data_IF_929230026193
#
_entry.id   IF_929230026193
#
_cell.length_a   1.000
_cell.length_b   1.000
_cell.length_c   1.000
_cell.angle_alpha   90.00
_cell.angle_beta   90.00
_cell.angle_gamma   90.00
#
_symmetry.space_group_name_H-M   'P 1'
#
loop_
_entity.id
_entity.type
_entity.pdbx_description
1 polymer ?
#
# COMPACT_ATOMS: atom_id res chain seq x y z
N UNK A 1 16.02 34.23 15.16
CA UNK A 1 17.43 34.55 14.02
C UNK A 1 17.06 34.99 12.70
N UNK A 2 18.22 36.00 12.31
CA UNK A 2 18.19 36.82 11.05
C UNK A 2 18.25 35.79 10.21
N UNK A 3 17.62 36.18 9.09
CA UNK A 3 17.31 34.85 7.70
C UNK A 3 19.22 34.87 7.10
N UNK A 4 19.55 36.07 7.00
CA UNK A 4 21.42 36.02 6.78
C UNK A 4 21.92 34.68 7.45
N UNK A 5 22.13 34.38 9.04
CA UNK A 5 22.52 33.48 9.49
C UNK A 5 22.06 31.92 9.30
N UNK A 6 20.60 31.80 8.65
CA UNK A 6 20.07 30.49 8.70
C UNK A 6 21.03 29.85 7.50
N UNK A 7 21.11 31.23 5.95
CA UNK A 7 22.00 30.74 4.75
C UNK A 7 23.29 30.42 5.12
N UNK A 8 23.48 30.84 5.93
CA UNK A 8 25.47 30.80 6.68
C UNK A 8 25.67 29.37 6.77
N UNK A 9 24.43 29.16 7.79
CA UNK A 9 24.71 27.88 8.69
C UNK A 9 23.98 26.66 7.05
N UNK A 10 23.24 27.02 6.38
CA UNK A 10 23.17 25.86 5.84
C UNK A 10 24.27 25.78 4.58
N UNK A 11 24.81 26.87 4.34
CA UNK A 11 26.06 26.63 3.16
C UNK A 11 27.11 25.87 3.95
N UNK A 12 26.97 26.38 5.62
CA UNK A 12 28.13 25.35 6.24
C UNK A 12 27.58 23.99 6.42
N UNK A 13 26.52 23.47 6.67
CA UNK A 13 26.13 22.34 6.92
C UNK A 13 26.64 21.05 5.85
N UNK A 14 26.07 22.11 4.15
CA UNK A 14 26.29 21.17 3.24
C UNK A 14 27.79 21.27 2.77
N UNK A 15 28.97 22.29 2.93
CA UNK A 15 29.93 22.39 2.30
C UNK A 15 30.65 21.08 3.74
N UNK A 16 29.88 21.14 4.66
CA UNK A 16 30.66 19.78 5.64
C UNK A 16 31.03 18.22 5.49
N UNK A 17 29.33 17.73 4.32
CA UNK A 17 29.76 16.54 3.60
C UNK A 17 30.27 16.50 2.63
N UNK A 18 31.29 17.35 1.86
CA UNK A 18 32.31 17.10 1.22
C UNK A 18 33.93 16.88 1.92
N UNK A 19 33.51 17.00 3.25
CA UNK A 19 35.23 17.23 4.03
C UNK A 19 35.17 15.32 4.72
N UNK A 20 33.75 14.98 4.99
CA UNK A 20 33.94 13.43 5.04
C UNK A 20 33.61 12.49 3.85
N UNK A 21 33.33 12.82 2.76
CA UNK A 21 32.54 12.07 1.67
C UNK A 21 32.15 11.05 1.59
N UNK A 22 33.50 9.93 2.56
CA UNK A 22 33.08 8.36 1.98
C UNK A 22 32.31 8.08 3.39
N UNK A 23 31.90 8.62 4.70
CA UNK A 23 31.17 8.31 5.50
C UNK A 23 30.19 8.97 5.25
N UNK A 24 29.57 10.15 4.54
CA UNK A 24 28.63 10.88 3.96
C UNK A 24 27.78 9.33 2.47
N UNK A 25 28.80 9.28 1.92
CA UNK A 25 28.08 8.28 0.84
C UNK A 25 27.14 6.81 1.75
N UNK A 26 28.36 6.60 2.32
CA UNK A 26 27.97 4.81 3.26
C UNK A 26 26.91 5.27 3.68
N UNK A 27 26.38 6.51 4.18
CA UNK A 27 25.54 7.15 5.35
C UNK A 27 24.11 6.76 4.10
N UNK A 28 23.88 7.79 2.61
CA UNK A 28 23.46 8.22 2.33
C UNK A 28 22.92 7.19 1.34
N UNK A 29 23.88 5.77 1.08
CA UNK A 29 23.71 4.20 0.51
C UNK A 29 22.69 3.66 1.34
N UNK A 30 23.59 3.12 2.76
CA UNK A 30 22.67 2.28 3.46
C UNK A 30 21.21 3.35 4.00
N UNK A 31 20.98 4.35 4.09
CA UNK A 31 19.47 5.09 3.88
C UNK A 31 19.02 4.94 2.73
N UNK A 32 19.35 4.88 1.66
CA UNK A 32 18.63 4.78 0.74
C UNK A 32 18.03 3.34 0.47
N UNK A 33 18.94 2.32 0.57
CA UNK A 33 18.69 0.54 0.75
C UNK A 33 17.74 0.80 1.68
N UNK A 34 17.41 1.09 3.03
CA UNK A 34 17.04 0.72 3.94
C UNK A 34 15.21 1.01 3.72
N UNK A 35 15.20 2.64 3.05
CA UNK A 35 13.93 3.29 2.81
C UNK A 35 13.68 2.81 0.96
N UNK A 36 14.22 2.31 0.42
CA UNK A 36 13.90 1.27 -0.91
C UNK A 36 12.97 0.29 -0.43
N UNK A 37 13.75 -0.51 0.48
CA UNK A 37 12.92 -2.06 1.13
C UNK A 37 11.60 -1.40 1.52
N UNK A 38 11.66 -0.42 2.51
CA UNK A 38 10.59 0.17 3.20
C UNK A 38 9.61 0.36 1.85
N UNK A 39 9.99 1.18 1.17
CA UNK A 39 8.74 1.61 0.12
C UNK A 39 8.63 0.05 -0.82
N UNK A 40 9.28 -0.68 -0.72
CA UNK A 40 8.92 -1.45 -1.56
C UNK A 40 7.95 -2.72 -0.57
N UNK A 41 8.07 -2.74 0.56
CA UNK A 41 7.32 -3.51 1.48
C UNK A 41 5.80 -2.83 1.16
N UNK A 42 5.69 -1.36 1.54
CA UNK A 42 4.36 -0.61 1.32
C UNK A 42 3.75 -0.74 -0.03
N UNK A 43 4.65 -1.39 -0.97
CA UNK A 43 3.72 -1.36 -2.42
C UNK A 43 3.45 -2.59 -2.50
N UNK A 44 4.13 -3.89 -2.01
CA UNK A 44 3.77 -5.15 -1.75
C UNK A 44 2.22 -5.10 -0.72
N UNK A 45 1.79 -4.49 -0.13
CA UNK A 45 0.96 -4.33 0.86
C UNK A 45 -0.24 -4.12 -0.45
N UNK A 46 0.06 -2.44 -0.90
CA UNK A 46 -1.13 -2.11 -1.87
C UNK A 46 -1.24 -3.10 -2.80
N UNK A 47 -0.18 -3.77 -3.55
CA UNK A 47 -0.72 -4.57 -4.41
C UNK A 47 -1.28 -5.79 -4.00
N UNK A 48 -0.94 -6.22 -3.01
CA UNK A 48 -2.07 -7.29 -2.48
C UNK A 48 -3.39 -7.27 -2.49
N UNK A 49 -3.59 -5.77 -1.74
CA UNK A 49 -4.78 -5.33 -1.61
C UNK A 49 -5.63 -5.48 -2.68
N UNK A 50 -5.20 -4.56 -4.30
CA UNK A 50 -5.52 -4.62 -5.22
C UNK A 50 -6.04 -5.90 -5.83
N UNK A 51 -4.82 -6.81 -5.59
CA UNK A 51 -5.56 -8.67 -6.24
C UNK A 51 -6.44 -9.13 -5.28
N UNK A 52 -6.46 -9.22 -4.47
CA UNK A 52 -7.24 -10.11 -3.00
C UNK A 52 -9.07 -8.99 -4.24
N UNK A 53 -8.94 -7.52 -4.07
CA UNK A 53 -9.85 -6.58 -4.68
C UNK A 53 -10.51 -6.80 -5.60
N UNK A 54 -9.46 -7.36 -6.54
CA UNK A 54 -9.53 -7.85 -7.82
C UNK A 54 -10.24 -9.44 -8.02
N UNK A 55 -9.85 -10.20 -7.26
CA UNK A 55 -10.36 -11.71 -6.88
C UNK A 55 -11.71 -11.65 -6.46
N UNK A 56 -11.78 -10.62 -5.37
CA UNK A 56 -13.26 -10.35 -4.71
C UNK A 56 -13.76 -9.85 -5.99
N UNK A 57 -13.59 -9.14 -6.55
CA UNK A 57 -14.84 -8.56 -7.72
C UNK A 57 -15.05 -9.49 -8.82
N UNK A 58 -14.43 -10.79 -9.30
CA UNK A 58 -14.81 -12.00 -9.47
C UNK A 58 -15.42 -13.08 -8.92
N UNK A 59 -15.82 -12.97 -7.42
CA UNK A 59 -15.87 -14.17 -6.91
C UNK A 59 -17.16 -13.60 -5.87
N UNK A 60 -18.77 -13.28 -7.19
CA UNK A 60 -19.92 -12.66 -6.32
C UNK A 60 -20.51 -13.33 -5.49
N UNK A 61 -21.36 -12.92 -4.84
CA UNK A 61 -22.45 -13.96 -3.75
C UNK A 61 -23.27 -13.70 -4.52
N UNK A 62 -23.75 -14.89 -5.00
CA UNK A 62 -25.55 -15.07 -5.68
C UNK A 62 -26.40 -15.69 -4.65
N UNK A 63 -27.65 -14.51 -4.60
CA UNK A 63 -28.70 -14.53 -3.82
C UNK A 63 -29.61 -14.94 -4.60
N UNK A 64 -30.32 -16.62 -4.63
CA UNK A 64 -31.42 -16.65 -5.52
C UNK A 64 -32.65 -15.89 -4.74
N UNK A 65 -33.66 -15.46 -5.39
CA UNK A 65 -34.92 -15.18 -5.45
C UNK A 65 -35.50 -16.23 -5.24
N UNK A 66 -37.30 -16.59 -4.39
CA UNK A 66 -37.88 -17.79 -4.05
C UNK A 66 -38.45 -17.69 -6.10
N UNK A 67 -38.97 -19.26 -6.14
CA UNK A 67 -39.18 -19.19 -7.36
C UNK A 67 -40.65 -18.33 -7.75
N UNK A 68 -41.01 -18.74 -6.61
CA UNK A 68 -42.82 -18.04 -6.69
C UNK A 68 -42.86 -16.73 -6.37
N UNK A 69 -41.62 -15.57 -6.01
CA UNK A 69 -41.99 -14.42 -5.92
C UNK A 69 -42.70 -13.53 -7.13
N UNK A 70 -43.22 -12.45 -6.43
CA UNK A 70 -43.54 -11.76 -7.57
C UNK A 70 -42.59 -10.19 -7.79
N UNK A 71 -42.88 -9.73 -8.95
CA UNK A 71 -42.23 -8.71 -9.37
C UNK A 71 -42.09 -7.69 -8.44
N UNK A 72 -43.03 -7.80 -7.40
CA UNK A 72 -42.65 -6.53 -6.26
C UNK A 72 -41.71 -7.15 -5.00
N UNK A 73 -41.95 -8.40 -4.95
CA UNK A 73 -40.99 -9.33 -3.66
C UNK A 73 -39.86 -9.02 -4.48
N UNK A 74 -39.17 -9.54 -5.78
CA UNK A 74 -37.71 -9.13 -6.17
C UNK A 74 -37.04 -7.95 -6.51
N UNK A 75 -38.11 -7.17 -6.75
CA UNK A 75 -37.42 -5.37 -6.23
C UNK A 75 -37.48 -5.07 -5.26
N UNK A 76 -38.07 -5.02 -4.05
CA UNK A 76 -38.23 -5.21 -2.27
C UNK A 76 -36.76 -6.36 -1.74
N UNK A 77 -36.20 -6.90 -2.70
CA UNK A 77 -35.33 -8.08 -2.52
C UNK A 77 -34.19 -7.40 -2.51
N UNK A 78 -33.60 -6.62 -4.36
CA UNK A 78 -33.08 -5.79 -4.95
C UNK A 78 -32.46 -4.71 -4.56
N UNK A 79 -33.95 -3.86 -3.53
CA UNK A 79 -33.54 -2.45 -2.27
C UNK A 79 -32.72 -3.24 -1.48
N UNK A 80 -33.54 -4.29 -0.99
CA UNK A 80 -33.10 -4.21 0.88
C UNK A 80 -31.36 -4.86 0.36
N UNK A 81 -30.84 -5.54 -0.46
CA UNK A 81 -29.44 -5.99 -1.01
C UNK A 81 -28.55 -4.82 -1.12
N UNK A 82 -29.91 -4.01 -1.64
CA UNK A 82 -28.83 -2.41 -2.26
C UNK A 82 -28.75 -1.72 -0.89
N UNK A 83 -29.30 -1.17 -0.15
CA UNK A 83 -29.29 -0.71 1.19
C UNK A 83 -28.25 -1.40 2.11
N UNK A 84 -27.86 -2.58 1.94
CA UNK A 84 -26.81 -2.64 2.74
C UNK A 84 -25.69 -2.27 3.04
N UNK A 85 -25.01 -2.08 4.00
CA UNK A 85 -23.42 -1.73 4.32
C UNK A 85 -22.81 -2.24 3.92
N UNK A 86 -21.88 -2.16 3.19
CA UNK A 86 -20.56 -3.46 2.35
C UNK A 86 -20.74 -4.06 0.94
N UNK A 87 -22.08 -3.21 0.55
CA UNK A 87 -22.54 -3.82 -0.61
C UNK A 87 -21.66 -2.61 -1.86
N UNK A 88 -21.10 -3.30 -2.80
CA UNK A 88 -20.97 -2.52 -3.91
C UNK A 88 -21.63 -2.27 -4.83
N UNK A 89 -22.00 -3.50 -5.27
CA UNK A 89 -22.62 -3.97 -6.70
C UNK A 89 -23.56 -4.32 -6.37
N UNK A 90 -24.87 -4.31 -6.95
CA UNK A 90 -25.72 -5.54 -7.26
C UNK A 90 -26.52 -5.65 -8.24
N UNK A 91 -26.29 -6.56 -8.74
CA UNK A 91 -26.69 -6.89 -10.46
C UNK A 91 -28.37 -8.03 -10.21
N UNK A 92 -29.29 -7.43 -10.96
CA UNK A 92 -30.27 -8.33 -10.90
C UNK A 92 -29.96 -9.20 -13.08
N UNK A 93 -30.18 -10.59 -12.30
CA UNK A 93 -29.88 -11.61 -13.14
C UNK A 93 -31.32 -12.57 -13.34
N UNK A 94 -32.18 -12.35 -14.23
CA UNK A 94 -33.46 -13.48 -15.02
C UNK A 94 -33.04 -14.55 -15.12
N UNK A 95 -34.06 -15.64 -15.06
CA UNK A 95 -33.75 -17.07 -15.68
C UNK A 95 -33.31 -16.97 -17.01
N UNK A 96 -33.56 -15.90 -17.90
CA UNK A 96 -33.31 -16.14 -19.17
C UNK A 96 -31.68 -15.87 -19.15
N UNK A 97 -31.53 -14.89 -18.39
CA UNK A 97 -30.30 -14.27 -18.37
C UNK A 97 -29.42 -15.51 -17.93
N UNK A 98 -29.60 -15.61 -17.07
CA UNK A 98 -28.79 -17.06 -16.15
C UNK A 98 -28.52 -18.17 -17.40
N UNK A 99 -29.28 -18.66 -17.91
CA UNK A 99 -29.37 -19.38 -18.90
C UNK A 99 -28.43 -19.03 -20.42
N UNK A 100 -28.63 -17.44 -20.75
CA UNK A 100 -27.97 -17.38 -22.05
C UNK A 100 -26.39 -16.84 -21.58
N UNK A 101 -25.81 -16.88 -19.89
CA UNK A 101 -24.37 -16.40 -19.38
C UNK A 101 -24.17 -18.27 -19.34
N UNK A 102 -25.27 -19.44 -19.04
CA UNK A 102 -24.11 -20.79 -19.24
C UNK A 102 -24.35 -20.96 -20.68
N UNK A 103 -24.79 -20.30 -21.64
CA UNK A 103 -24.77 -20.75 -22.85
C UNK A 103 -23.50 -20.21 -23.46
N UNK A 104 -23.38 -18.97 -23.27
CA UNK A 104 -22.09 -18.23 -23.44
C UNK A 104 -20.66 -19.20 -22.98
N UNK A 105 -20.91 -19.47 -21.41
CA UNK A 105 -19.86 -20.52 -21.32
C UNK A 105 -19.51 -21.87 -21.71
N UNK A 106 -20.06 -22.88 -21.66
CA UNK A 106 -19.95 -24.01 -22.45
C UNK A 106 -20.49 -23.51 -23.89
N UNK A 107 -19.82 -22.82 -24.59
CA UNK A 107 -20.38 -22.69 -26.16
C UNK A 107 -20.72 -24.03 -27.24
N UNK A 108 -19.53 -24.92 -26.69
CA UNK A 108 -19.11 -26.19 -26.95
C UNK A 108 -20.65 -27.18 -27.21
N UNK A 109 -21.43 -26.58 -25.91
CA UNK A 109 -22.30 -27.17 -25.59
C UNK A 109 -23.38 -26.62 -25.58
N UNK A 110 -23.96 -25.46 -25.86
CA UNK A 110 -25.03 -24.41 -26.29
C UNK A 110 -26.19 -25.30 -26.92
N UNK A 111 -26.10 -25.88 -28.10
CA UNK A 111 -27.31 -26.79 -27.99
C UNK A 111 -27.76 -27.47 -27.49
N UNK A 112 -26.94 -28.06 -26.44
CA UNK A 112 -28.23 -28.92 -25.21
C UNK A 112 -28.62 -28.39 -24.23
N UNK A 113 -28.15 -26.96 -23.94
CA UNK A 113 -29.19 -25.83 -23.24
C UNK A 113 -30.11 -24.92 -24.15
N UNK A 114 -30.28 -25.05 -25.54
CA UNK A 114 -31.26 -24.68 -26.32
C UNK A 114 -32.77 -25.30 -25.77
N UNK A 115 -32.48 -26.66 -25.27
CA UNK A 115 -33.74 -27.60 -25.26
C UNK A 115 -34.12 -27.02 -23.21
N UNK A 116 -33.63 -26.47 -22.60
CA UNK A 116 -34.45 -25.34 -21.75
C UNK A 116 -34.51 -24.36 -22.00
N UNK A 117 -35.04 -23.82 -23.09
CA UNK A 117 -35.84 -22.83 -23.55
C UNK A 117 -37.10 -22.77 -22.83
N UNK A 118 -37.75 -23.61 -22.86
CA UNK A 118 -38.98 -23.88 -22.92
C UNK A 118 -39.50 -24.34 -21.43
N UNK A 119 -38.45 -25.29 -20.85
CA UNK A 119 -38.37 -25.35 -18.99
C UNK A 119 -37.08 -24.73 -18.52
N UNK A 120 -37.13 -23.91 -18.38
CA UNK A 120 -35.65 -23.48 -17.69
C UNK A 120 -35.18 -23.63 -16.26
N UNK A 121 -34.74 -24.43 -15.77
CA UNK A 121 -34.29 -25.13 -14.62
C UNK A 121 -33.83 -23.98 -13.63
N UNK A 122 -32.98 -22.94 -14.24
CA UNK A 122 -32.73 -21.81 -13.36
C UNK A 122 -33.29 -20.89 -12.65
N UNK A 123 -32.76 -20.48 -11.57
CA UNK A 123 -32.99 -19.71 -10.36
C UNK A 123 -32.89 -18.83 -11.15
N UNK A 124 -34.11 -16.99 -10.81
CA UNK A 124 -33.47 -15.68 -10.84
C UNK A 124 -32.98 -15.61 -9.86
N UNK A 125 -31.92 -14.81 -9.55
CA UNK A 125 -30.80 -14.18 -8.40
C UNK A 125 -30.19 -13.04 -8.91
N UNK A 126 -29.39 -12.47 -7.49
CA UNK A 126 -29.34 -11.20 -7.88
C UNK A 126 -27.49 -11.35 -7.37
N UNK A 127 -26.51 -10.65 -8.65
CA UNK A 127 -25.06 -11.25 -8.28
C UNK A 127 -24.72 -9.98 -7.31
N UNK A 128 -24.00 -10.04 -6.11
CA UNK A 128 -23.79 -9.16 -4.86
C UNK A 128 -22.08 -9.04 -4.92
N UNK A 129 -21.75 -8.06 -5.17
CA UNK A 129 -20.19 -7.55 -5.01
C UNK A 129 -20.52 -6.83 -3.59
N UNK A 130 -19.33 -7.18 -2.68
CA UNK A 130 -18.95 -6.29 -1.78
C UNK A 130 -17.92 -5.47 -1.58
N UNK A 131 -17.77 -4.42 -0.77
CA UNK A 131 -16.43 -3.08 -0.83
C UNK A 131 -15.38 -3.91 0.18
N UNK A 132 -16.09 -4.90 0.88
CA UNK A 132 -14.54 -5.59 1.83
C UNK A 132 -15.28 -7.14 1.89
N UNK A 133 -14.00 -7.73 1.65
CA UNK A 133 -14.68 -9.38 1.61
C UNK A 133 -14.27 -9.80 3.26
N UNK A 134 -14.27 -9.51 3.92
CA UNK A 134 -13.88 -9.51 4.84
C UNK A 134 -14.91 -9.70 5.69
N UNK A 135 -16.01 -9.36 5.30
CA UNK A 135 -17.79 -8.96 6.02
C UNK A 135 -18.31 -9.86 4.78
N UNK A 136 -18.05 -10.77 4.09
CA UNK A 136 -18.59 -11.69 3.20
C UNK A 136 -19.57 -12.70 4.23
N UNK A 137 -19.00 -13.50 5.03
CA UNK A 137 -19.67 -14.80 6.22
C UNK A 137 -20.43 -13.74 6.69
N UNK A 138 -20.94 -13.02 7.45
CA UNK A 138 -21.84 -11.78 8.09
C UNK A 138 -22.91 -11.39 7.45
N UNK A 139 -22.12 -11.00 6.23
CA UNK A 139 -23.40 -10.12 4.82
C UNK A 139 -24.29 -11.36 4.55
N UNK A 140 -23.49 -12.45 3.89
CA UNK A 140 -24.37 -14.10 3.69
C UNK A 140 -25.62 -14.20 4.89
N UNK A 141 -25.34 -14.38 6.10
CA UNK A 141 -26.18 -14.66 6.80
C UNK A 141 -27.11 -13.60 7.15
N UNK A 142 -26.97 -12.38 6.28
CA UNK A 142 -28.02 -11.32 6.80
C UNK A 142 -28.26 -11.45 5.79
N UNK A 143 -28.46 -11.83 4.47
CA UNK A 143 -29.07 -11.97 3.32
C UNK A 143 -30.18 -13.26 3.23
N UNK A 144 -29.87 -14.50 4.30
CA UNK A 144 -30.64 -15.66 3.92
C UNK A 144 -31.61 -15.29 5.10
N UNK A 145 -31.61 -14.43 5.69
CA UNK A 145 -32.98 -13.95 6.52
C UNK A 145 -33.80 -12.45 6.06
N UNK A 146 -33.78 -12.46 4.65
CA UNK A 146 -34.31 -11.31 4.03
C UNK A 146 -35.54 -12.19 3.32
N UNK A 147 -36.76 -11.24 3.47
CA UNK A 147 -38.01 -11.69 3.14
C UNK A 147 -37.98 -11.99 1.38
N UNK A 148 -38.33 -13.54 0.32
CA UNK A 148 -38.33 -13.57 -0.45
C UNK A 148 -36.75 -13.90 -1.17
N UNK A 149 -35.97 -14.25 -0.52
CA UNK A 149 -35.05 -15.02 -0.50
C UNK A 149 -34.80 -16.45 -0.33
N UNK A 150 -34.39 -16.87 -1.20
CA UNK A 150 -34.92 -18.50 -1.56
C UNK A 150 -33.12 -19.48 -0.74
N UNK A 151 -32.05 -18.88 -1.47
CA UNK A 151 -30.82 -19.08 -0.98
C UNK A 151 -29.72 -18.02 -1.04
N UNK A 152 -28.74 -18.55 -0.36
CA UNK A 152 -27.30 -17.45 -0.48
C UNK A 152 -26.41 -18.55 -0.75
N UNK A 153 -25.85 -17.87 -2.12
CA UNK A 153 -24.57 -18.96 -1.83
C UNK A 153 -23.13 -17.63 -2.30
N UNK A 154 -22.28 -18.10 -1.15
CA UNK A 154 -21.02 -17.21 -1.27
C UNK A 154 -19.63 -18.27 -1.34
N UNK A 155 -18.74 -17.74 -1.83
CA UNK A 155 -17.36 -18.41 -1.78
C UNK A 155 -16.39 -18.03 -0.77
N UNK A 156 -17.41 -18.43 0.74
CA UNK A 156 -16.75 -18.16 1.95
C UNK A 156 -15.04 -18.54 2.05
N UNK A 157 -14.98 -19.92 2.11
CA UNK A 157 -14.05 -20.44 1.95
C UNK A 157 -12.79 -19.96 1.74
N UNK A 158 -13.23 -19.66 0.19
CA UNK A 158 -11.78 -18.82 -1.28
C UNK A 158 -11.70 -17.63 -0.31
N UNK A 159 -13.10 -17.11 0.45
CA UNK A 159 -12.36 -15.54 0.80
C UNK A 159 -11.56 -15.06 1.79
N UNK A 160 -12.26 -15.84 2.60
CA UNK A 160 -11.26 -16.50 3.81
C UNK A 160 -10.01 -16.37 3.52
N UNK A 161 -9.10 -17.62 2.59
CA UNK A 161 -8.30 -17.68 2.52
C UNK A 161 -7.67 -16.32 2.15
N UNK A 162 -8.10 -15.45 1.31
CA UNK A 162 -7.20 -14.51 0.62
C UNK A 162 -7.03 -13.26 1.58
N UNK A 163 -8.49 -12.89 2.65
CA UNK A 163 -8.23 -11.96 3.59
C UNK A 163 -7.31 -12.59 4.51
N UNK A 164 -6.95 -13.77 4.72
CA UNK A 164 -6.16 -13.81 5.72
C UNK A 164 -4.71 -13.92 5.31
N UNK A 165 -4.15 -14.44 3.46
CA UNK A 165 -3.26 -14.02 3.18
C UNK A 165 -2.65 -12.18 3.55
N UNK A 166 -3.74 -11.60 2.64
CA UNK A 166 -3.93 -10.11 2.97
C UNK A 166 -3.55 -9.78 4.57
N UNK A 167 -4.36 -10.04 5.00
CA UNK A 167 -3.47 -9.70 6.61
C UNK A 167 -2.20 -10.14 7.31
N UNK A 168 -1.46 -11.32 6.94
CA UNK A 168 -0.44 -11.81 6.98
C UNK A 168 0.57 -11.27 6.62
N UNK A 169 -0.14 -11.04 5.43
CA UNK A 169 1.22 -9.43 4.07
C UNK A 169 1.43 -8.52 4.74
N UNK A 170 0.24 -7.86 5.72
CA UNK A 170 -0.19 -6.54 6.37
C UNK A 170 0.73 -6.32 7.24
N UNK A 171 0.28 -7.71 8.51
CA UNK A 171 0.82 -7.67 9.88
C UNK A 171 2.65 -7.40 9.33
N UNK A 172 3.62 -8.81 8.56
CA UNK A 172 4.64 -8.57 8.15
C UNK A 172 5.10 -7.51 7.71
N UNK A 173 4.47 -6.76 6.57
CA UNK A 173 4.68 -5.51 6.04
C UNK A 173 5.18 -4.78 6.64
N UNK A 174 4.43 -4.17 7.78
CA UNK A 174 4.21 -3.44 8.92
C UNK A 174 5.55 -3.73 9.41
N UNK A 175 5.52 -4.73 10.62
CA UNK A 175 6.55 -5.06 11.52
C UNK A 175 7.75 -4.71 10.59
N UNK A 176 8.75 -5.36 9.29
CA UNK A 176 9.39 -5.14 8.34
C UNK A 176 9.61 -3.18 8.21
N UNK A 177 8.65 -2.62 8.37
CA UNK A 177 8.74 -1.48 7.55
C UNK A 177 9.31 -0.35 9.38
N UNK A 178 8.67 -0.80 10.27
CA UNK A 178 9.26 -0.58 11.53
C UNK A 178 10.74 -1.02 12.11
N UNK A 179 10.82 -1.93 11.29
CA UNK A 179 12.41 -2.38 11.53
C UNK A 179 13.43 -1.77 11.22
N UNK A 180 13.13 -1.45 9.83
CA UNK A 180 14.31 -0.77 8.86
C UNK A 180 13.84 0.33 9.55
N UNK A 181 13.01 1.33 9.75
CA UNK A 181 12.45 2.62 9.56
C UNK A 181 13.51 2.75 11.66
N UNK A 182 13.66 1.93 12.34
CA UNK A 182 14.67 2.43 13.52
C UNK A 182 16.06 1.93 13.21
N UNK A 183 16.24 0.69 12.30
CA UNK A 183 17.73 0.96 11.41
C UNK A 183 17.98 2.39 10.98
N UNK A 184 17.31 2.84 10.51
CA UNK A 184 17.41 4.22 9.84
C UNK A 184 17.89 4.95 10.42
N UNK A 185 17.04 5.37 11.75
CA UNK A 185 17.06 6.03 12.41
C UNK A 185 18.64 5.85 13.30
N UNK A 186 19.01 4.47 13.56
CA UNK A 186 20.27 4.60 14.09
C UNK A 186 21.43 4.83 13.65
N UNK A 187 20.96 3.98 12.22
CA UNK A 187 22.44 4.74 11.10
C UNK A 187 22.53 6.49 10.86
N UNK A 188 21.50 7.14 10.46
CA UNK A 188 22.06 8.26 10.35
C UNK A 188 21.97 8.92 11.88
N UNK A 189 21.72 8.22 13.09
CA UNK A 189 22.68 8.96 14.84
C UNK A 189 23.64 8.55 14.89
N UNK A 190 24.29 7.41 14.25
CA UNK A 190 25.29 6.97 14.00
C UNK A 190 26.41 7.39 13.47
N UNK A 191 25.90 7.80 12.39
CA UNK A 191 26.88 9.26 11.42
C UNK A 191 27.01 10.36 12.04
N UNK A 192 25.68 11.16 12.20
CA UNK A 192 25.90 12.71 12.99
C UNK A 192 27.00 12.49 14.14
N UNK A 193 26.53 11.42 15.25
CA UNK A 193 27.38 11.33 16.43
C UNK A 193 29.20 11.05 15.90
N UNK A 194 29.58 10.65 14.76
CA UNK A 194 30.72 10.54 14.33
C UNK A 194 31.16 11.78 13.90
N UNK A 195 30.57 12.42 13.15
CA UNK A 195 30.59 13.56 12.74
C UNK A 195 30.76 14.79 13.67
N UNK A 196 30.24 14.77 14.82
CA UNK A 196 29.63 15.95 16.01
C UNK A 196 31.86 15.03 16.37
N UNK A 197 32.02 14.48 16.62
CA UNK A 197 32.96 13.42 17.48
C UNK A 197 34.50 14.10 16.48
N UNK A 198 34.06 14.66 15.15
CA UNK A 198 35.33 14.78 14.10
C UNK A 198 35.57 16.02 14.71
N UNK A 199 34.82 16.76 14.61
CA UNK A 199 34.80 18.14 15.07
C UNK A 199 34.34 18.72 16.65
N UNK A 200 35.01 17.80 17.73
CA UNK A 200 35.16 18.08 19.09
C UNK A 200 35.79 19.77 19.37
N UNK A 201 36.35 19.74 18.83
CA UNK A 201 37.20 20.84 19.51
C UNK A 201 36.84 22.45 18.79
N UNK A 202 36.05 22.36 17.07
CA UNK A 202 35.36 23.41 16.64
C UNK A 202 34.66 24.03 17.93
N UNK A 203 33.59 22.80 18.11
CA UNK A 203 32.19 23.10 19.40
C UNK A 203 33.06 23.54 20.51
N UNK A 204 33.77 22.92 20.97
CA UNK A 204 34.46 23.36 22.51
C UNK A 204 34.80 25.27 22.51
N UNK A 205 35.42 25.35 21.45
CA UNK A 205 36.32 26.26 20.97
C UNK A 205 34.67 27.28 20.81
N UNK A 206 33.41 27.23 20.08
CA UNK A 206 32.11 27.93 19.67
C UNK A 206 31.67 27.73 21.33
N UNK A 207 31.59 26.52 22.01
CA UNK A 207 31.32 26.85 23.64
C UNK A 207 31.80 27.98 24.64
N UNK A 208 33.28 27.65 24.76
CA UNK A 208 33.92 28.68 25.43
C UNK A 208 33.44 30.12 24.79
N UNK A 209 33.63 30.99 23.44
CA UNK A 209 32.78 32.10 22.81
C UNK A 209 31.06 32.59 23.31
N UNK A 210 30.55 31.76 24.14
CA UNK A 210 29.66 31.97 24.52
C UNK A 210 28.44 31.56 23.14
N UNK A 211 28.29 30.75 22.28
CA UNK A 211 27.37 30.07 21.53
C UNK A 211 26.25 28.97 22.11
N UNK A 212 25.19 29.57 21.70
CA UNK A 212 24.02 29.08 22.36
C UNK A 212 24.11 27.69 21.64
N UNK A 213 23.44 26.74 22.66
CA UNK A 213 23.08 25.26 22.17
C UNK A 213 22.96 24.76 20.63
N UNK A 214 21.63 25.91 20.35
CA UNK A 214 21.02 25.63 19.22
C UNK A 214 21.92 26.07 17.96
N UNK A 215 22.75 26.95 18.26
CA UNK A 215 23.74 27.14 17.22
C UNK A 215 24.72 26.02 16.48
N UNK A 216 25.53 25.68 17.68
CA UNK A 216 26.27 24.23 17.73
C UNK A 216 25.31 23.15 17.05
N UNK A 217 23.60 23.28 17.45
CA UNK A 217 23.30 22.06 17.23
C UNK A 217 22.58 21.96 15.42
N UNK A 218 22.35 23.10 14.83
CA UNK A 218 21.81 23.72 13.76
C UNK A 218 22.64 23.37 12.46
N UNK A 219 23.36 22.84 12.37
CA UNK A 219 24.42 22.88 11.18
C UNK A 219 24.19 21.32 10.67
N UNK A 220 24.35 20.29 11.96
CA UNK A 220 24.06 18.32 11.77
C UNK A 220 23.16 18.58 11.87
N UNK A 221 22.17 19.22 12.50
CA UNK A 221 20.60 19.16 11.86
C UNK A 221 20.64 19.25 10.12
N UNK A 222 21.21 20.36 9.70
CA UNK A 222 20.86 20.38 8.31
C UNK A 222 21.66 19.51 7.45
N UNK A 223 23.02 18.55 8.21
CA UNK A 223 23.45 17.77 7.64
C UNK A 223 22.79 16.82 7.64
N UNK A 224 22.28 16.40 8.65
CA UNK A 224 21.16 15.21 8.45
C UNK A 224 19.96 15.24 7.51
N UNK A 225 19.36 16.34 7.36
CA UNK A 225 18.32 16.68 6.53
C UNK A 225 18.75 16.19 5.46
N UNK A 226 19.70 16.69 4.81
CA UNK A 226 20.32 16.64 3.27
C UNK A 226 20.75 15.72 3.15
N UNK A 227 21.32 14.83 3.84
CA UNK A 227 21.49 13.28 3.98
C UNK A 227 19.89 12.45 3.62
N UNK A 228 19.48 13.10 4.20
CA UNK A 228 18.29 12.36 4.37
C UNK A 228 17.38 12.77 3.14
N UNK A 229 17.03 13.94 2.67
CA UNK A 229 16.69 14.17 1.12
C UNK A 229 17.57 13.89 0.15
N UNK A 230 18.66 13.32 0.35
CA UNK A 230 19.38 12.70 -0.98
C UNK A 230 19.01 11.33 -0.90
N UNK A 231 18.99 10.58 -0.04
CA UNK A 231 18.43 9.33 0.06
C UNK A 231 17.13 9.42 -0.36
N UNK A 232 16.24 10.38 -0.15
CA UNK A 232 14.60 9.94 -0.42
C UNK A 232 14.85 10.20 -2.09
N UNK A 233 15.51 11.05 -2.74
CA UNK A 233 15.85 11.30 -4.14
C UNK A 233 15.85 9.53 -4.66
N UNK A 234 17.42 9.42 -3.84
CA UNK A 234 17.62 7.86 -5.17
C UNK A 234 16.88 7.06 -4.24
N UNK A 235 16.01 6.60 -3.30
CA UNK A 235 15.28 5.64 -3.12
C UNK A 235 14.29 6.23 -4.23
N UNK A 236 13.46 7.34 -4.28
CA UNK A 236 12.39 7.57 -5.04
C UNK A 236 12.77 6.77 -6.87
N UNK A 237 14.13 7.79 -7.34
CA UNK A 237 14.70 6.70 -8.44
C UNK A 237 14.55 5.28 -8.63
N UNK A 238 14.85 4.72 -7.51
CA UNK A 238 15.23 3.51 -7.25
C UNK A 238 13.82 2.40 -7.60
N UNK A 239 13.09 3.17 -6.55
CA UNK A 239 11.72 2.34 -6.92
C UNK A 239 10.98 2.65 -7.86
N UNK A 240 10.31 3.93 -8.40
CA UNK A 240 10.13 3.67 -9.20
C UNK A 240 10.46 3.09 -10.80
N UNK A 241 12.16 3.30 -10.61
CA UNK A 241 12.98 2.60 -12.20
C UNK A 241 12.54 0.83 -11.36
N UNK A 242 12.53 0.64 -10.16
CA UNK A 242 12.15 -0.76 -10.21
C UNK A 242 10.86 -1.08 -10.24
N UNK A 243 9.74 -0.36 -9.87
CA UNK A 243 8.73 -1.17 -9.80
C UNK A 243 8.39 -0.78 -11.84
N UNK A 244 8.82 0.13 -12.32
CA UNK A 244 8.12 0.67 -13.66
C UNK A 244 8.35 -0.87 -14.18
N UNK A 245 10.35 -1.15 -13.64
CA UNK A 245 10.91 -2.60 -14.61
C UNK A 245 9.83 -4.04 -14.60
N UNK A 246 9.21 -4.12 -13.54
CA UNK A 246 8.50 -4.96 -13.23
C UNK A 246 7.11 -5.00 -13.44
N UNK A 247 6.72 -4.02 -13.45
CA UNK A 247 5.38 -3.66 -14.34
C UNK A 247 5.50 -3.64 -16.24
N UNK A 248 7.03 -3.67 -16.58
CA UNK A 248 7.15 -3.70 -18.20
C UNK A 248 7.64 -5.52 -18.45
N UNK A 249 7.60 -5.99 -17.16
CA UNK A 249 8.40 -7.56 -17.07
C UNK A 249 6.77 -8.53 -17.07
N UNK A 250 5.94 -8.22 -16.34
CA UNK A 250 4.54 -8.76 -16.14
C UNK A 250 3.78 -9.43 -17.64
N UNK A 251 3.66 -8.48 -18.38
CA UNK A 251 3.12 -9.12 -19.58
C UNK A 251 4.08 -10.46 -20.54
N UNK A 252 5.57 -11.01 -19.59
CA UNK A 252 5.64 -11.43 -20.32
C UNK A 252 6.24 -12.81 -19.44
N UNK A 253 6.02 -12.89 -18.20
CA UNK A 253 5.66 -13.79 -17.25
C UNK A 253 3.97 -14.76 -18.15
N UNK A 254 4.14 -15.64 -18.41
CA UNK A 254 2.96 -16.39 -18.63
C UNK A 254 2.51 -17.14 -17.93
N UNK A 255 1.24 -17.98 -17.89
CA UNK A 255 -0.12 -18.52 -17.30
C UNK A 255 -0.43 -17.38 -15.89
N UNK A 256 -0.41 -18.15 -15.21
CA UNK A 256 -1.16 -17.54 -13.52
C UNK A 256 -0.61 -16.32 -13.31
N UNK A 257 0.63 -16.15 -13.25
CA UNK A 257 1.67 -14.95 -13.21
C UNK A 257 0.97 -13.58 -14.29
N UNK A 258 0.69 -13.83 -15.66
CA UNK A 258 0.23 -12.69 -16.14
C UNK A 258 -1.53 -12.41 -16.24
N UNK A 259 -2.24 -13.62 -15.60
CA UNK A 259 -3.09 -13.22 -14.76
C UNK A 259 -3.29 -12.43 -13.72
N UNK A 260 -2.70 -12.58 -12.63
CA UNK A 260 -2.58 -11.85 -11.53
C UNK A 260 -1.73 -10.75 -11.92
N UNK A 261 -0.70 -10.75 -12.79
CA UNK A 261 0.23 -8.96 -12.55
C UNK A 261 -0.11 -8.47 -13.53
N UNK A 262 -0.88 -8.85 -14.79
CA UNK A 262 -1.47 -8.06 -15.75
C UNK A 262 -3.14 -7.42 -15.52
N UNK A 263 -3.68 -7.59 -14.89
CA UNK A 263 -4.63 -6.87 -14.17
C UNK A 263 -4.84 -6.27 -12.93
N UNK A 264 -4.23 -7.01 -12.38
CA UNK A 264 -4.49 -6.86 -10.75
C UNK A 264 -2.86 -5.48 -10.17
N UNK A 265 -2.16 -5.82 -10.25
CA UNK A 265 -0.91 -4.77 -10.29
C UNK A 265 -1.61 -3.12 -10.49
N UNK A 266 -1.48 -2.60 -9.14
CA UNK A 266 -1.84 -1.01 -9.20
C UNK A 266 -0.87 -0.28 -10.66
N UNK A 267 -1.00 0.67 -11.37
CA UNK A 267 -0.57 1.28 -12.52
C UNK A 267 0.23 2.47 -12.08
N UNK A 268 1.88 2.21 -12.56
CA UNK A 268 2.72 3.06 -12.34
C UNK A 268 2.36 5.01 -11.90
N UNK A 269 1.42 5.32 -13.21
CA UNK A 269 0.79 6.14 -12.63
C UNK A 269 -0.17 6.25 -11.09
N UNK A 270 -0.79 5.82 -10.51
CA UNK A 270 -1.17 5.73 -9.64
C UNK A 270 -0.10 5.92 -8.20
N UNK A 271 0.97 5.25 -8.45
CA UNK A 271 2.13 5.13 -7.55
C UNK A 271 2.88 5.74 -7.29
N UNK A 272 3.28 6.56 -8.32
CA UNK A 272 4.64 7.29 -8.43
C UNK A 272 4.57 8.71 -7.50
N UNK A 273 3.35 9.43 -7.55
CA UNK A 273 3.24 10.44 -6.65
C UNK A 273 3.78 10.26 -5.69
N UNK A 274 2.92 8.93 -4.96
CA UNK A 274 2.50 8.32 -3.45
C UNK A 274 4.06 7.99 -3.35
N UNK A 275 5.26 7.33 -4.32
CA UNK A 275 6.59 6.95 -3.71
C UNK A 275 7.51 8.04 -3.37
N UNK A 276 6.92 8.90 -4.27
CA UNK A 276 7.87 10.27 -4.50
C UNK A 276 7.87 10.94 -3.24
N UNK A 277 6.28 11.53 -2.66
CA UNK A 277 6.46 11.80 -1.70
C UNK A 277 6.96 11.31 -0.36
N UNK A 278 6.46 10.09 -0.10
CA UNK A 278 7.03 9.42 1.38
C UNK A 278 8.55 9.03 1.18
N UNK A 279 9.28 8.95 -0.15
CA UNK A 279 10.78 8.92 -0.49
C UNK A 279 11.60 10.46 0.54
N UNK A 280 10.87 11.43 -0.32
CA UNK A 280 11.11 12.69 0.19
C UNK A 280 10.48 13.31 1.70
N UNK A 281 9.73 13.38 2.11
CA UNK A 281 8.89 13.27 3.43
C UNK A 281 9.62 12.44 4.49
N UNK A 282 9.78 10.73 4.21
CA UNK A 282 10.50 9.97 5.06
C UNK A 282 11.97 10.02 5.10
N UNK A 283 12.81 10.35 4.11
CA UNK A 283 13.98 11.00 4.05
C UNK A 283 14.41 12.13 4.73
N UNK A 284 13.14 13.39 5.01
CA UNK A 284 13.49 14.42 5.79
C UNK A 284 13.36 13.86 6.76
N UNK A 285 12.21 13.61 6.89
CA UNK A 285 12.26 12.76 8.21
C UNK A 285 12.97 12.22 9.22
N UNK A 286 13.17 11.22 8.95
CA UNK A 286 14.35 9.94 9.10
C UNK A 286 15.92 11.27 9.67
N UNK A 287 16.35 11.84 8.57
CA UNK A 287 17.72 12.24 8.48
C UNK A 287 17.46 13.54 9.66
N UNK A 288 16.53 14.25 9.89
CA UNK A 288 16.16 15.71 10.89
C UNK A 288 16.11 14.92 11.69
N UNK A 289 14.89 14.12 12.38
CA UNK A 289 14.77 13.84 13.97
C UNK A 289 16.06 12.72 14.14
N UNK A 290 16.77 11.63 13.42
CA UNK A 290 17.95 10.97 13.49
C UNK A 290 18.97 11.60 14.26
N UNK A 291 19.31 12.64 12.77
CA UNK A 291 20.11 14.11 13.76
C UNK A 291 19.96 14.51 15.18
N UNK A 292 18.78 15.05 15.17
CA UNK A 292 18.02 15.92 16.26
C UNK A 292 18.16 14.93 18.11
N UNK A 293 17.91 13.82 17.73
CA UNK A 293 17.61 13.01 18.63
C UNK A 293 19.43 12.74 19.23
N UNK A 294 20.08 12.12 17.74
CA UNK A 294 21.19 11.83 18.30
C UNK A 294 22.44 13.07 19.11
N UNK A 295 22.34 14.21 18.79
CA UNK A 295 22.62 15.67 18.94
C UNK A 295 22.44 15.84 20.73
N UNK A 296 21.42 15.74 20.58
CA UNK A 296 20.57 16.03 22.15
C UNK A 296 21.37 15.05 23.23
N UNK A 297 21.49 13.60 23.44
CA UNK A 297 22.04 13.11 23.86
C UNK A 297 23.32 12.97 24.21
N UNK A 298 24.07 13.79 23.23
CA UNK A 298 25.83 14.07 23.94
C UNK A 298 26.56 15.44 23.69
N UNK A 299 25.64 16.22 23.67
CA UNK A 299 25.64 17.86 23.97
C UNK A 299 25.65 18.31 25.36
N UNK A 300 24.98 17.55 26.21
CA UNK A 300 25.17 17.37 27.70
C UNK A 300 26.88 17.11 28.37
N UNK A 301 27.64 17.93 27.92
CA UNK A 301 28.60 17.76 28.63
C UNK A 301 29.11 19.26 29.06
#
# INVERSE_FOLDING_TARGET
MKISTFGFLTRRGVRNLGKHWAMTIACIASLSVCMTLNIFASLIEVNVDSMVSYLGSQNEMVVYVDPEADDATIQSVGNALSDTAGVSRVQYMSKEDVLNQYKGYMSDYAALLNEFENDNPFKANYRVSLSDLSQMETISKQFENISGVYSVTAPIEMTRTFVEVQQAVTKVGRGLVLVLMAVSIITVGTTIRLSVFARRREIEIMKYVGATNALVTLPFVIEGLTMGLLSGILTAAATIGGYAYIVQLSPTLGGLWQMLMGTALVPLENVWPTILTYSLAGGALVGGLGSMFSIRKHLNV
#
